data_IF_355704438774
#
_entry.id   IF_355704438774
#
_cell.length_a   1.000
_cell.length_b   1.000
_cell.length_c   1.000
_cell.angle_alpha   90.00
_cell.angle_beta   90.00
_cell.angle_gamma   90.00
#
_symmetry.space_group_name_H-M   'P 1'
#
loop_
_entity.id
_entity.type
_entity.pdbx_description
1 polymer ?
#
# COMPACT_ATOMS: atom_id res chain seq x y z
N UNK A 1 13.01 17.43 20.99
CA UNK A 1 12.00 17.46 20.07
C UNK A 1 12.14 16.05 20.43
N UNK A 2 10.78 15.30 20.32
CA UNK A 2 10.74 13.93 20.34
C UNK A 2 10.74 13.24 18.99
N UNK A 3 11.56 11.78 18.80
CA UNK A 3 11.43 11.40 17.16
C UNK A 3 10.11 11.48 16.54
N UNK A 4 8.98 11.54 17.28
CA UNK A 4 7.59 11.37 16.46
C UNK A 4 7.08 12.99 16.24
N UNK A 5 7.58 13.83 17.00
CA UNK A 5 7.22 15.43 16.38
C UNK A 5 8.54 15.87 15.38
N UNK A 6 9.35 14.93 15.18
CA UNK A 6 10.64 15.19 13.84
C UNK A 6 10.09 14.29 13.10
N UNK A 7 9.19 13.28 12.96
CA UNK A 7 8.45 12.49 11.89
C UNK A 7 7.56 12.99 11.34
N UNK A 8 6.55 13.86 12.53
CA UNK A 8 5.26 14.58 12.30
C UNK A 8 5.77 15.63 10.95
N UNK A 9 6.95 16.38 11.36
CA UNK A 9 7.09 17.89 10.83
C UNK A 9 7.60 17.48 9.63
N UNK A 10 8.62 16.16 9.43
CA UNK A 10 9.28 15.82 8.02
C UNK A 10 7.84 15.13 7.18
N UNK A 11 6.62 14.50 7.62
CA UNK A 11 5.66 14.48 6.86
C UNK A 11 5.07 15.74 6.61
N UNK A 12 4.74 16.60 7.26
CA UNK A 12 4.13 17.54 6.65
C UNK A 12 4.74 18.21 5.95
N UNK A 13 6.05 18.67 6.02
CA UNK A 13 6.73 19.24 4.92
C UNK A 13 6.65 18.35 3.44
N UNK A 14 7.01 17.02 3.50
CA UNK A 14 6.80 16.44 1.82
C UNK A 14 5.25 16.84 1.45
N UNK A 15 4.43 16.78 2.39
CA UNK A 15 3.52 16.94 2.10
C UNK A 15 2.88 17.89 1.26
N UNK A 16 3.68 19.15 1.40
CA UNK A 16 3.63 20.63 0.82
C UNK A 16 4.38 20.61 -0.10
N UNK A 17 5.26 19.73 -0.55
CA UNK A 17 6.06 19.75 -2.21
C UNK A 17 7.41 20.02 -1.29
N UNK A 18 8.08 20.13 -0.01
CA UNK A 18 9.40 20.34 0.09
C UNK A 18 9.94 18.98 0.11
N UNK A 19 11.31 19.49 0.21
CA UNK A 19 12.41 18.20 0.17
C UNK A 19 12.80 18.16 1.10
N UNK A 20 13.09 16.91 2.20
CA UNK A 20 13.37 16.63 3.66
C UNK A 20 14.74 15.52 3.33
N UNK A 21 14.71 14.85 2.22
CA UNK A 21 16.04 14.42 1.82
C UNK A 21 15.07 12.62 1.81
N UNK A 22 15.94 11.34 1.72
CA UNK A 22 15.63 9.93 1.39
C UNK A 22 15.33 9.81 3.21
N UNK A 23 14.77 9.05 3.14
CA UNK A 23 13.82 8.82 4.88
C UNK A 23 14.70 7.20 5.76
N UNK A 24 14.86 7.37 6.38
CA UNK A 24 15.76 6.61 7.59
C UNK A 24 15.48 7.02 9.35
N UNK A 25 15.11 6.07 10.06
CA UNK A 25 14.66 6.60 11.18
C UNK A 25 16.01 6.34 12.13
N UNK A 26 17.17 6.89 11.59
CA UNK A 26 18.18 6.37 12.00
C UNK A 26 19.20 7.82 13.10
N UNK A 27 18.66 8.69 13.01
CA UNK A 27 18.97 9.93 14.48
C UNK A 27 20.23 10.94 13.65
N UNK A 28 20.18 10.65 12.45
CA UNK A 28 20.87 12.13 11.98
C UNK A 28 20.21 13.32 11.85
N UNK A 29 19.58 14.11 12.63
CA UNK A 29 18.95 15.61 12.30
C UNK A 29 20.08 16.50 10.99
N UNK A 30 19.50 15.91 10.21
CA UNK A 30 20.21 16.10 8.93
C UNK A 30 19.73 17.48 8.15
N UNK A 31 20.58 18.21 7.49
CA UNK A 31 20.73 19.52 7.06
C UNK A 31 19.14 19.72 6.14
N UNK A 32 19.05 18.55 5.43
CA UNK A 32 17.65 18.36 4.51
C UNK A 32 16.52 18.80 5.45
N UNK A 33 16.37 18.31 6.50
CA UNK A 33 15.06 18.73 6.29
C UNK A 33 15.12 20.10 7.85
N UNK A 34 15.72 20.78 8.15
CA UNK A 34 15.86 22.31 8.72
C UNK A 34 15.55 23.11 7.26
N UNK A 35 16.44 22.17 5.87
CA UNK A 35 16.53 23.33 4.58
C UNK A 35 14.69 23.10 4.39
N UNK A 36 14.31 22.17 4.47
CA UNK A 36 12.54 22.05 3.94
C UNK A 36 11.94 23.14 5.05
N UNK A 37 12.57 23.10 6.40
CA UNK A 37 11.75 23.54 6.90
C UNK A 37 11.70 25.33 6.85
N UNK A 38 12.78 25.66 6.61
CA UNK A 38 13.14 27.43 6.70
C UNK A 38 12.89 27.49 5.10
N UNK A 39 12.76 26.89 3.99
CA UNK A 39 11.91 26.81 2.92
C UNK A 39 10.54 27.34 3.12
N UNK A 40 9.93 26.23 3.74
CA UNK A 40 8.54 26.14 3.77
C UNK A 40 7.95 27.45 4.97
N UNK A 41 9.07 28.14 5.91
CA UNK A 41 8.89 29.25 6.60
C UNK A 41 8.95 30.80 5.66
N UNK A 42 9.95 30.64 4.96
CA UNK A 42 10.76 31.71 3.58
C UNK A 42 9.24 31.67 2.81
N UNK A 43 8.51 30.70 2.45
CA UNK A 43 7.30 30.85 1.95
C UNK A 43 5.57 31.31 2.22
N UNK A 44 6.21 31.48 3.77
CA UNK A 44 5.09 31.64 4.26
C UNK A 44 3.75 30.79 5.00
N UNK A 45 4.29 29.69 4.70
CA UNK A 45 3.89 28.87 5.38
C UNK A 45 2.80 28.16 3.84
N UNK A 46 2.85 28.07 2.80
CA UNK A 46 2.92 27.88 1.26
C UNK A 46 2.95 26.91 1.60
N UNK A 47 2.63 25.79 0.15
CA UNK A 47 2.92 24.85 -0.18
C UNK A 47 3.76 25.37 -1.60
N UNK A 48 4.90 24.50 -2.16
CA UNK A 48 5.98 25.06 -3.20
C UNK A 48 5.06 24.83 -4.30
N UNK A 49 5.09 25.98 -5.34
CA UNK A 49 4.07 26.12 -6.38
C UNK A 49 4.40 24.77 -7.84
N UNK A 50 3.44 24.69 -7.78
CA UNK A 50 3.06 23.39 -8.97
C UNK A 50 4.15 23.52 -10.17
N UNK A 51 5.31 22.46 -10.21
CA UNK A 51 6.29 22.26 -10.96
C UNK A 51 5.01 22.21 -12.67
N UNK A 52 5.03 23.18 -13.89
CA UNK A 52 4.34 23.08 -14.86
C UNK A 52 4.20 21.82 -15.10
N UNK A 53 3.29 21.13 -15.16
CA UNK A 53 3.11 19.50 -16.19
C UNK A 53 2.55 19.70 -17.31
N UNK A 54 3.63 19.73 -18.43
CA UNK A 54 3.40 19.68 -19.40
C UNK A 54 2.01 19.18 -19.88
N UNK A 55 1.28 20.09 -20.56
CA UNK A 55 -0.01 19.78 -20.70
C UNK A 55 -0.19 19.28 -22.53
N UNK A 56 0.23 18.21 -22.81
CA UNK A 56 0.10 17.61 -23.73
C UNK A 56 -0.14 16.32 -23.72
N UNK A 57 -1.71 15.13 -23.49
CA UNK A 57 -2.05 14.01 -23.48
C UNK A 57 -3.44 14.34 -24.07
N UNK A 58 -3.33 14.18 -25.64
CA UNK A 58 -4.83 14.67 -26.10
C UNK A 58 -5.75 12.56 -25.55
N UNK A 59 -6.28 12.33 -24.82
CA UNK A 59 -7.84 11.99 -24.79
C UNK A 59 -6.46 10.35 -25.04
N UNK A 60 -6.49 9.83 -23.78
CA UNK A 60 -7.36 8.33 -23.27
C UNK A 60 -7.28 8.50 -21.92
N UNK A 61 -8.48 8.06 -20.93
CA UNK A 61 -8.40 8.00 -19.39
C UNK A 61 -7.76 7.01 -18.93
N UNK A 62 -6.60 7.63 -17.87
CA UNK A 62 -5.43 6.92 -17.22
C UNK A 62 -6.65 5.42 -16.64
N UNK A 63 -6.51 4.38 -17.08
CA UNK A 63 -6.90 3.00 -16.62
C UNK A 63 -6.60 2.00 -16.81
N UNK A 64 -6.43 1.23 -15.80
CA UNK A 64 -5.84 -0.38 -15.87
C UNK A 64 -6.68 -1.04 -16.50
N UNK A 65 -7.15 -1.99 -17.51
CA UNK A 65 -7.76 -3.08 -17.69
C UNK A 65 -7.34 -4.14 -17.62
N UNK A 66 -8.44 -5.15 -16.73
CA UNK A 66 -7.64 -6.58 -16.70
C UNK A 66 -8.17 -7.59 -17.70
N UNK A 67 -7.42 -8.53 -18.19
CA UNK A 67 -7.58 -9.73 -18.93
C UNK A 67 -8.12 -9.25 -20.37
N UNK A 68 -7.99 -10.42 -21.14
CA UNK A 68 -8.77 -10.11 -22.86
C UNK A 68 -9.95 -9.06 -22.92
N UNK A 69 -11.24 -9.31 -22.13
CA UNK A 69 -12.02 -8.81 -22.53
C UNK A 69 -12.43 -7.38 -21.53
N UNK A 70 -10.87 -6.76 -21.33
CA UNK A 70 -10.44 -5.41 -20.66
C UNK A 70 -11.83 -4.95 -19.48
N UNK A 71 -11.40 -5.60 -18.32
CA UNK A 71 -12.35 -5.00 -17.39
C UNK A 71 -11.78 -3.41 -16.81
N UNK A 72 -12.42 -2.75 -16.55
CA UNK A 72 -11.94 -1.58 -16.13
C UNK A 72 -11.06 -1.77 -14.69
N UNK A 73 -10.38 -1.53 -14.00
CA UNK A 73 -10.08 -1.74 -12.37
C UNK A 73 -10.43 -0.30 -12.05
N UNK A 74 -11.69 -0.88 -10.75
CA UNK A 74 -11.99 0.12 -9.86
C UNK A 74 -12.17 -0.06 -8.14
N UNK A 75 -11.50 -1.19 -7.94
CA UNK A 75 -11.54 -1.44 -6.64
C UNK A 75 -10.34 -2.49 -5.79
N UNK A 76 -9.62 -1.45 -4.94
CA UNK A 76 -8.69 -2.64 -4.40
C UNK A 76 -9.08 -2.78 -3.48
N UNK A 77 -8.87 -4.38 -2.78
CA UNK A 77 -8.98 -5.51 -1.92
C UNK A 77 -8.00 -5.77 -1.10
N UNK A 78 -8.15 -5.30 0.20
CA UNK A 78 -6.67 -5.56 1.20
C UNK A 78 -6.99 -7.13 1.95
N UNK A 79 -5.91 -7.94 1.77
CA UNK A 79 -5.71 -8.83 2.43
C UNK A 79 -4.33 -8.94 3.28
N UNK A 80 -4.63 -10.27 4.06
CA UNK A 80 -3.14 -11.04 4.82
C UNK A 80 -3.25 -12.85 4.45
N UNK A 81 -1.99 -12.60 4.69
CA UNK A 81 -1.60 -13.96 4.54
C UNK A 81 -1.51 -14.88 5.42
N UNK A 82 -2.45 -14.36 6.65
CA UNK A 82 -2.47 -15.18 7.61
C UNK A 82 -1.21 -16.03 8.15
N UNK A 83 0.02 -14.87 8.04
CA UNK A 83 1.20 -15.66 8.33
C UNK A 83 1.37 -15.76 9.78
N UNK A 84 1.82 -16.40 10.97
CA UNK A 84 2.94 -15.30 12.14
C UNK A 84 3.95 -14.27 11.82
N UNK A 85 3.95 -13.66 13.12
CA UNK A 85 4.63 -12.12 12.75
C UNK A 85 5.92 -12.66 12.72
N UNK A 86 6.72 -13.47 12.60
CA UNK A 86 8.17 -14.05 12.39
C UNK A 86 8.09 -14.92 11.56
N UNK A 87 7.06 -15.47 10.54
CA UNK A 87 7.28 -15.99 9.17
C UNK A 87 8.03 -15.45 8.58
N UNK A 88 9.41 -16.81 7.97
CA UNK A 88 10.56 -15.91 7.27
C UNK A 88 10.99 -14.65 7.60
N UNK A 89 11.07 -14.19 8.55
CA UNK A 89 11.57 -12.97 9.12
C UNK A 89 13.00 -12.91 8.76
N UNK A 90 13.76 -13.57 8.41
CA UNK A 90 15.16 -13.84 8.08
C UNK A 90 15.25 -13.83 6.42
N UNK A 91 14.77 -14.14 5.85
CA UNK A 91 14.52 -14.65 4.45
C UNK A 91 14.17 -13.19 3.18
N UNK A 92 14.85 -13.01 2.51
CA UNK A 92 14.85 -11.86 1.53
C UNK A 92 13.24 -11.81 0.63
N UNK A 93 12.93 -10.72 0.67
CA UNK A 93 11.25 -10.98 0.32
C UNK A 93 10.99 -11.22 -1.08
N UNK A 94 11.97 -12.09 -2.00
CA UNK A 94 11.62 -12.41 -3.33
C UNK A 94 11.68 -14.09 -2.77
N UNK A 95 12.19 -14.57 -1.78
CA UNK A 95 11.58 -16.03 -1.35
C UNK A 95 10.26 -16.28 -0.41
N UNK A 96 10.04 -14.97 0.22
CA UNK A 96 8.53 -15.48 0.58
C UNK A 96 7.31 -15.06 -0.09
N UNK A 97 7.63 -14.38 -1.72
CA UNK A 97 7.06 -13.87 -2.33
C UNK A 97 6.75 -15.34 -2.96
N UNK A 98 8.43 -16.30 -3.34
CA UNK A 98 7.98 -17.62 -4.00
C UNK A 98 7.43 -18.22 -3.27
N UNK A 99 7.56 -18.18 -1.76
CA UNK A 99 6.65 -19.36 -0.92
C UNK A 99 5.16 -19.12 -0.72
N UNK A 100 4.80 -18.45 -1.05
CA UNK A 100 3.15 -17.46 -0.96
C UNK A 100 2.71 -18.44 -2.61
N UNK A 101 3.32 -18.02 -3.45
CA UNK A 101 2.97 -18.62 -4.80
C UNK A 101 3.27 -20.30 -4.87
N UNK A 102 4.27 -20.67 -4.41
CA UNK A 102 4.58 -22.34 -4.35
C UNK A 102 2.85 -23.16 -3.18
N UNK A 103 2.27 -21.97 -2.26
CA UNK A 103 1.52 -22.45 -1.55
C UNK A 103 0.21 -22.41 -2.25
N UNK A 104 0.16 -20.96 -3.16
CA UNK A 104 -1.24 -21.38 -4.04
C UNK A 104 -1.32 -22.19 -5.54
N UNK A 105 0.12 -21.95 -6.44
CA UNK A 105 -0.12 -23.36 -7.33
C UNK A 105 -0.06 -24.95 -6.06
N UNK A 106 0.29 -25.22 -5.10
CA UNK A 106 -0.33 -26.20 -4.54
C UNK A 106 -1.29 -26.33 -4.45
N UNK A 107 -2.35 -25.09 -4.45
CA UNK A 107 -4.25 -25.23 -4.36
C UNK A 107 -4.56 -25.31 -6.02
N UNK A 108 -3.55 -25.41 -7.26
CA UNK A 108 -4.20 -25.71 -8.53
C UNK A 108 -4.29 -24.44 -9.02
N UNK A 109 -3.98 -23.29 -8.37
CA UNK A 109 -3.88 -21.78 -9.03
C UNK A 109 -2.45 -21.87 -9.89
N UNK A 110 -2.89 -20.72 -10.96
CA UNK A 110 -1.79 -20.45 -12.21
C UNK A 110 -0.41 -20.20 -12.08
N UNK A 111 -1.06 -18.66 -10.93
CA UNK A 111 -0.24 -18.45 -9.79
C UNK A 111 -0.54 -17.67 -8.46
N UNK A 112 0.43 -16.90 -8.01
CA UNK A 112 -0.22 -16.32 -6.84
C UNK A 112 -1.25 -15.28 -7.13
N UNK A 113 -2.37 -15.32 -6.14
CA UNK A 113 -3.57 -14.88 -5.92
C UNK A 113 -3.90 -13.21 -6.27
N UNK A 114 -2.48 -12.61 -5.64
CA UNK A 114 -2.12 -11.16 -5.10
C UNK A 114 -1.78 -10.60 -6.24
N UNK A 115 -1.69 -9.35 -6.37
CA UNK A 115 -1.32 -8.21 -7.49
C UNK A 115 0.27 -7.51 -6.90
N UNK A 116 -0.11 -7.36 -4.86
CA UNK A 116 1.43 -7.07 -4.48
C UNK A 116 1.21 -7.57 -3.20
N UNK A 117 2.49 -7.36 -3.00
CA UNK A 117 2.45 -7.67 -1.44
C UNK A 117 3.86 -7.52 -0.55
N UNK A 118 2.89 -6.57 0.73
CA UNK A 118 3.61 -5.80 1.43
C UNK A 118 4.04 -6.72 2.76
N UNK A 119 5.94 -6.64 2.74
CA UNK A 119 6.35 -7.36 3.91
C UNK A 119 6.49 -6.52 5.23
N UNK A 120 6.55 -7.44 6.17
CA UNK A 120 6.48 -6.51 7.59
C UNK A 120 7.04 -5.28 7.91
N UNK A 121 8.41 -5.43 7.11
CA UNK A 121 9.31 -4.07 7.22
C UNK A 121 8.65 -3.15 6.02
N UNK A 122 8.06 -3.21 5.30
CA UNK A 122 7.23 -2.18 4.19
C UNK A 122 7.61 -2.48 2.59
N UNK A 123 8.64 -3.58 2.66
CA UNK A 123 9.06 -3.62 1.44
C UNK A 123 8.12 -4.61 0.65
N UNK A 124 7.99 -4.12 -0.72
CA UNK A 124 7.24 -4.37 -1.34
C UNK A 124 7.31 -5.32 -2.89
N UNK A 125 6.58 -6.45 -3.17
CA UNK A 125 7.02 -6.79 -4.47
C UNK A 125 5.60 -7.36 -5.10
N UNK A 126 5.95 -7.15 -6.57
CA UNK A 126 4.77 -7.39 -7.32
C UNK A 126 4.59 -9.16 -7.02
N UNK A 127 2.99 -9.31 -7.41
CA UNK A 127 3.21 -10.81 -7.68
C UNK A 127 2.25 -10.98 -8.84
N UNK A 128 0.57 -10.85 -9.13
CA UNK A 128 0.23 -10.86 -10.65
C UNK A 128 0.23 -9.28 -10.97
N UNK A 129 0.62 -9.29 -12.56
CA UNK A 129 0.61 -8.30 -13.06
C UNK A 129 -0.91 -7.01 -12.60
N UNK A 130 -1.09 -5.96 -13.24
CA UNK A 130 -2.41 -5.41 -12.65
C UNK A 130 -3.53 -5.42 -14.02
N UNK A 131 -3.15 -5.97 -15.20
CA UNK A 131 -3.20 -5.87 -16.26
C UNK A 131 -4.25 -7.88 -16.42
N UNK A 132 -3.88 -8.59 -15.04
CA UNK A 132 -4.32 -9.86 -15.17
C UNK A 132 -5.16 -9.98 -14.16
N UNK A 133 -6.08 -11.09 -14.17
CA UNK A 133 -7.31 -10.79 -13.62
C UNK A 133 -6.61 -12.24 -12.66
N UNK A 134 -7.12 -11.50 -11.08
CA UNK A 134 -6.33 -11.52 -9.30
C UNK A 134 -7.31 -13.71 -9.02
N UNK A 135 -6.37 -13.69 -8.41
CA UNK A 135 -7.31 -15.13 -7.28
C UNK A 135 -7.36 -15.13 -5.95
N UNK A 136 -7.57 -13.95 -5.47
CA UNK A 136 -7.46 -13.50 -4.38
C UNK A 136 -8.99 -13.10 -3.37
N UNK A 137 -10.01 -12.67 -4.54
CA UNK A 137 -11.38 -12.91 -3.72
C UNK A 137 -12.20 -13.91 -4.70
N UNK A 138 -12.93 -14.61 -4.33
CA UNK A 138 -14.17 -15.35 -4.93
C UNK A 138 -15.55 -14.29 -5.57
N UNK A 139 -15.71 -14.43 -6.46
CA UNK A 139 -16.78 -13.61 -6.68
C UNK A 139 -16.54 -12.25 -7.30
N UNK A 140 -14.95 -11.65 -6.88
CA UNK A 140 -14.80 -10.26 -7.22
C UNK A 140 -13.02 -10.28 -7.72
N UNK A 141 -12.75 -11.01 -8.24
CA UNK A 141 -11.49 -10.82 -9.23
C UNK A 141 -11.32 -9.78 -10.26
N UNK A 142 -12.88 -9.83 -10.83
CA UNK A 142 -12.28 -8.82 -12.07
C UNK A 142 -12.78 -7.44 -11.60
N UNK A 143 -11.93 -6.85 -12.53
CA UNK A 143 -11.69 -5.37 -12.18
C UNK A 143 -11.15 -4.97 -11.25
N UNK A 144 -10.74 -5.55 -9.95
CA UNK A 144 -10.16 -5.56 -8.78
C UNK A 144 -8.63 -6.13 -8.42
N UNK A 145 -7.69 -4.81 -7.63
CA UNK A 145 -6.46 -5.34 -7.31
C UNK A 145 -6.33 -5.74 -5.69
N UNK A 146 -5.86 -6.95 -5.80
CA UNK A 146 -5.50 -7.33 -4.73
C UNK A 146 -4.26 -7.21 -4.22
N UNK A 147 -4.07 -6.14 -2.73
CA UNK A 147 -2.92 -6.06 -1.99
C UNK A 147 -2.74 -7.15 -0.83
N UNK A 148 -1.49 -7.56 -0.26
CA UNK A 148 -2.03 -8.33 0.90
C UNK A 148 -0.80 -8.18 1.67
N UNK A 149 -0.81 -8.03 2.90
CA UNK A 149 0.12 -7.89 3.77
C UNK A 149 0.42 -9.36 4.29
N UNK A 150 1.83 -9.51 4.93
CA UNK A 150 2.29 -10.06 5.26
C UNK A 150 2.14 -10.62 7.15
N UNK A 151 1.44 -11.37 7.46
CA UNK A 151 0.92 -11.33 8.76
C UNK A 151 -0.27 -11.56 8.72
N UNK A 152 -0.66 -11.27 10.32
CA UNK A 152 -1.86 -11.85 10.54
C UNK A 152 -2.52 -12.95 10.73
N UNK A 153 -2.18 -13.96 11.52
CA UNK A 153 -2.49 -15.30 11.89
C UNK A 153 -2.97 -14.71 13.36
N UNK A 154 -4.50 -15.36 13.37
CA UNK A 154 -5.19 -15.01 14.27
C UNK A 154 -5.85 -13.69 14.57
N UNK A 155 -5.55 -12.89 13.72
CA UNK A 155 -6.46 -11.53 14.23
C UNK A 155 -7.97 -12.08 13.58
N UNK A 156 -8.91 -11.07 14.42
CA UNK A 156 -9.91 -10.56 14.23
C UNK A 156 -10.51 -9.46 12.98
N UNK A 157 -11.70 -9.51 12.54
CA UNK A 157 -12.30 -8.94 11.07
C UNK A 157 -12.18 -6.93 12.11
N UNK A 158 -12.45 -7.43 13.62
CA UNK A 158 -12.50 -5.97 14.06
C UNK A 158 -10.94 -5.17 14.74
N UNK A 159 -10.06 -6.07 14.65
CA UNK A 159 -8.78 -5.49 15.16
C UNK A 159 -8.09 -4.32 14.48
N UNK A 160 -8.07 -3.24 15.47
CA UNK A 160 -7.00 -2.45 15.31
C UNK A 160 -5.97 -2.59 14.37
N UNK A 161 -5.39 -2.64 13.62
CA UNK A 161 -4.63 -2.30 12.11
C UNK A 161 -3.09 -2.52 12.97
N UNK A 162 -3.14 -1.78 14.33
CA UNK A 162 -1.22 -2.15 14.58
C UNK A 162 -0.69 -3.37 15.81
N UNK A 163 -2.59 -4.03 15.88
CA UNK A 163 -2.26 -5.27 16.95
C UNK A 163 -1.81 -6.37 15.83
N UNK A 164 -1.72 -6.48 14.21
CA UNK A 164 -1.70 -7.55 13.44
C UNK A 164 -0.48 -7.40 12.60
N UNK A 165 -0.64 -5.95 12.47
CA UNK A 165 0.18 -5.43 11.19
C UNK A 165 1.27 -3.94 12.04
N UNK A 166 2.46 -3.73 11.26
CA UNK A 166 3.38 -3.05 11.66
C UNK A 166 3.12 -1.37 10.50
N UNK A 167 4.10 -0.40 11.41
CA UNK A 167 3.61 1.48 10.96
C UNK A 167 4.37 1.19 9.38
N UNK A 168 5.40 0.51 9.39
CA UNK A 168 5.95 0.57 8.20
C UNK A 168 4.62 -0.18 7.02
N UNK A 169 3.80 -1.03 6.83
CA UNK A 169 2.76 -1.74 6.59
C UNK A 169 1.59 -0.76 6.31
N UNK A 170 1.45 -0.04 7.54
CA UNK A 170 0.32 0.85 7.40
C UNK A 170 0.69 2.00 6.46
N UNK A 171 1.97 2.69 6.80
CA UNK A 171 2.65 3.38 5.85
C UNK A 171 2.52 3.24 4.52
N UNK A 172 3.21 2.05 4.04
CA UNK A 172 3.22 1.45 2.21
C UNK A 172 1.67 1.51 2.03
N UNK A 173 1.23 0.76 2.74
CA UNK A 173 -0.26 0.24 2.23
C UNK A 173 -1.00 1.51 1.28
N UNK A 174 -1.13 2.73 2.58
CA UNK A 174 -1.58 3.58 2.06
C UNK A 174 -0.75 4.37 0.78
N UNK A 175 0.28 4.52 1.06
CA UNK A 175 0.78 5.46 -0.13
C UNK A 175 1.03 3.85 -1.92
N UNK A 176 0.41 3.00 -1.07
CA UNK A 176 0.06 2.04 -2.21
C UNK A 176 -1.64 2.27 -3.23
N UNK A 177 -2.22 2.32 -1.91
CA UNK A 177 -3.49 3.02 -2.24
C UNK A 177 -3.66 4.04 -3.02
N UNK A 178 -2.92 4.84 -2.87
CA UNK A 178 -2.66 6.68 -2.89
C UNK A 178 -1.84 6.13 -4.80
N UNK A 179 -0.93 5.76 -5.17
CA UNK A 179 -0.38 5.49 -6.24
C UNK A 179 -0.92 4.57 -7.20
N UNK A 180 -1.94 3.51 -6.64
CA UNK A 180 -2.87 2.95 -7.35
C UNK A 180 -3.74 3.89 -8.11
N UNK A 181 -4.43 4.58 -7.21
CA UNK A 181 -6.12 5.65 -7.20
C UNK A 181 -5.74 6.49 -8.63
N UNK A 182 -4.41 7.23 -8.05
CA UNK A 182 -3.97 8.14 -9.30
C UNK A 182 -3.45 7.82 -11.17
N UNK A 183 -3.57 6.38 -11.08
CA UNK A 183 -3.30 5.88 -11.95
C UNK A 183 -4.59 5.17 -12.59
N UNK A 184 -5.25 4.58 -12.45
CA UNK A 184 -6.73 4.07 -12.36
C UNK A 184 -8.32 4.64 -11.82
N UNK A 185 -9.51 4.71 -12.08
CA UNK A 185 -10.18 5.19 -11.84
C UNK A 185 -10.68 4.11 -10.62
N UNK A 186 -9.98 3.91 -9.59
CA UNK A 186 -10.25 3.38 -8.48
C UNK A 186 -12.07 4.12 -7.65
N UNK A 187 -12.40 3.26 -7.25
CA UNK A 187 -13.81 4.36 -6.65
C UNK A 187 -14.22 3.60 -5.38
N UNK A 188 -13.42 2.07 -4.57
CA UNK A 188 -13.75 2.07 -3.47
C UNK A 188 -12.07 1.27 -3.24
N UNK A 189 -12.15 0.75 -2.04
CA UNK A 189 -11.16 0.26 -1.12
C UNK A 189 -12.05 -0.64 0.02
N UNK A 190 -11.12 -1.63 -0.18
CA UNK A 190 -12.41 -2.93 0.89
C UNK A 190 -11.42 -3.69 1.33
N UNK A 191 -11.93 -4.64 2.53
CA UNK A 191 -11.48 -5.66 3.02
C UNK A 191 -11.93 -6.98 2.33
N UNK A 192 -11.22 -7.81 2.51
CA UNK A 192 -11.10 -9.75 1.92
C UNK A 192 -13.21 -9.72 2.94
N UNK A 193 -12.85 -9.89 4.08
CA UNK A 193 -13.88 -9.40 4.86
C UNK A 193 -15.44 -8.89 4.59
N UNK A 194 -15.28 -8.04 4.12
CA UNK A 194 -16.22 -7.15 3.52
C UNK A 194 -17.39 -8.84 1.92
N UNK A 195 -16.80 -9.43 1.93
CA UNK A 195 -17.35 -10.26 0.77
C UNK A 195 -17.20 -11.69 1.46
N UNK A 196 -16.88 -11.81 2.50
CA UNK A 196 -16.87 -13.29 2.76
C UNK A 196 -17.00 -13.51 4.37
N UNK A 197 -17.36 -14.28 5.06
CA UNK A 197 -17.25 -14.32 6.28
C UNK A 197 -15.66 -14.87 6.71
N UNK A 198 -15.34 -14.24 6.86
CA UNK A 198 -13.89 -14.24 7.98
C UNK A 198 -12.68 -13.18 8.02
N UNK A 199 -12.11 -13.03 9.01
CA UNK A 199 -11.28 -12.32 9.23
C UNK A 199 -10.54 -10.77 8.79
N UNK A 200 -9.80 -12.04 7.70
CA UNK A 200 -8.80 -11.28 6.74
C UNK A 200 -9.35 -9.63 6.14
N UNK A 201 -8.87 -8.77 5.80
CA UNK A 201 -7.63 -8.88 6.55
C UNK A 201 -7.06 -8.60 8.08
N UNK A 202 -7.65 -9.14 8.92
CA UNK A 202 -7.45 -8.70 10.42
C UNK A 202 -7.77 -7.32 10.64
N UNK A 203 -8.43 -6.53 9.71
CA UNK A 203 -9.10 -5.50 10.62
C UNK A 203 -9.90 -4.68 9.87
N UNK A 204 -10.87 -3.68 10.02
CA UNK A 204 -11.36 -3.19 9.48
C UNK A 204 -11.13 -1.98 7.98
N UNK A 205 -11.09 -2.20 7.06
CA UNK A 205 -10.46 -1.23 5.94
C UNK A 205 -11.10 0.05 6.10
N UNK A 206 -12.52 0.47 5.52
CA UNK A 206 -13.04 1.60 5.90
C UNK A 206 -12.75 2.44 7.28
N UNK A 207 -12.71 1.48 8.05
CA UNK A 207 -12.29 2.21 9.35
C UNK A 207 -10.74 2.72 9.54
N UNK A 208 -10.21 2.08 9.12
CA UNK A 208 -8.34 2.71 9.13
C UNK A 208 -8.55 3.85 8.60
N UNK A 209 -8.83 3.67 7.22
CA UNK A 209 -8.26 4.70 6.26
C UNK A 209 -9.40 6.05 6.73
N UNK A 210 -10.33 6.05 7.55
CA UNK A 210 -10.53 7.05 8.24
C UNK A 210 -9.57 7.79 9.47
N UNK A 211 -8.77 6.80 9.73
CA UNK A 211 -7.73 6.82 10.57
C UNK A 211 -8.18 6.39 12.45
N UNK A 212 -9.18 5.60 12.13
CA UNK A 212 -9.88 4.89 13.53
C UNK A 212 -9.03 3.96 13.78
#
# INVERSE_FOLDING_TARGET
MSKDAIRSIQTGLIALGYNVGKTGADGWFGANTRDGAQAWLAAGGKPVAEQPVSTSVTGQSAMIHQGSARYPVREIIVHCSATQPDWMASRPMAEKLAEIRRWHKANGWSDIGYHWIIDRDGTVLAGRAETVIGAHTIGKNTGTIGICLIGGYGSAETDAFGKNFTTQQDITLRHMIDAISSRTGIERISGHNQYAAKACPGFNVPEWLEGN
#
